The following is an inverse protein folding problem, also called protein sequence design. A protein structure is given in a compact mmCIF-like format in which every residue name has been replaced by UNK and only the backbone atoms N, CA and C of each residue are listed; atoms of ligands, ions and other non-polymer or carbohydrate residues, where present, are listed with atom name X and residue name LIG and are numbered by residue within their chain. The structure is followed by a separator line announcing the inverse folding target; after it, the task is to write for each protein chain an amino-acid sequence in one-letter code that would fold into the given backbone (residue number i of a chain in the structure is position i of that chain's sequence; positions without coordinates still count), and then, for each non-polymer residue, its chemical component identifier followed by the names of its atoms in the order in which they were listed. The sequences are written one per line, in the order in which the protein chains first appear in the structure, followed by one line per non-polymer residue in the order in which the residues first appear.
data_IF_196027664549
#
_entry.id   IF_196027664549
#
_cell.length_a   1.000
_cell.length_b   1.000
_cell.length_c   1.000
_cell.angle_alpha   90.00
_cell.angle_beta   90.00
_cell.angle_gamma   90.00
#
_symmetry.space_group_name_H-M   'P 1'
#
loop_
_entity.id
_entity.type
_entity.pdbx_description
1 polymer ?
#
# COMPACT_ATOMS: atom_id res chain seq x y z
N UNK A 1 0.87 -52.79 -36.96
CA UNK A 1 1.15 -52.87 -35.60
C UNK A 1 0.68 -52.06 -34.92
N UNK A 2 -0.18 -51.98 -33.76
CA UNK A 2 -0.92 -50.91 -32.52
C UNK A 2 0.11 -50.33 -31.84
N UNK A 3 0.54 -49.54 -32.12
CA UNK A 3 1.50 -48.63 -30.92
C UNK A 3 0.54 -47.74 -29.88
N UNK A 4 0.65 -48.65 -29.04
CA UNK A 4 -0.29 -47.82 -27.67
C UNK A 4 0.26 -46.59 -27.49
N UNK A 5 -0.77 -45.65 -27.83
CA UNK A 5 -0.66 -43.90 -27.35
C UNK A 5 -0.86 -44.00 -26.01
N UNK A 6 0.41 -43.81 -25.72
CA UNK A 6 1.32 -43.50 -24.07
C UNK A 6 0.87 -42.32 -23.51
N UNK A 7 -0.30 -42.07 -23.41
CA UNK A 7 -1.26 -40.99 -22.92
C UNK A 7 -1.45 -41.09 -21.51
N UNK A 8 -0.35 -41.64 -20.61
CA UNK A 8 -0.14 -41.90 -19.24
C UNK A 8 -1.18 -40.60 -18.58
N UNK A 9 -2.54 -41.11 -18.45
CA UNK A 9 -3.44 -40.69 -17.32
C UNK A 9 -3.26 -39.71 -16.58
N UNK A 10 -3.55 -38.51 -16.60
CA UNK A 10 -2.89 -37.42 -15.27
C UNK A 10 -3.52 -37.65 -14.19
N UNK A 11 -4.71 -38.56 -14.18
CA UNK A 11 -5.16 -39.50 -12.93
C UNK A 11 -4.50 -40.45 -12.12
N UNK A 12 -3.75 -40.86 -13.11
CA UNK A 12 -2.66 -42.13 -12.66
C UNK A 12 -1.64 -41.49 -11.89
N UNK A 13 -1.52 -40.13 -12.76
CA UNK A 13 0.04 -39.27 -11.84
C UNK A 13 -0.42 -38.96 -10.85
N UNK A 14 -1.76 -38.71 -10.59
CA UNK A 14 -2.46 -37.99 -9.39
C UNK A 14 -2.55 -39.03 -7.96
N UNK A 15 -2.90 -40.35 -8.44
CA UNK A 15 -3.43 -41.92 -8.44
C UNK A 15 -1.49 -42.09 -7.76
N UNK A 16 -0.52 -42.07 -8.18
CA UNK A 16 0.55 -42.48 -7.83
C UNK A 16 1.03 -41.71 -6.77
N UNK A 17 0.94 -40.43 -7.00
CA UNK A 17 1.64 -39.27 -5.93
C UNK A 17 0.60 -39.10 -4.67
N UNK A 18 -1.00 -39.42 -4.90
CA UNK A 18 -1.48 -39.48 -3.74
C UNK A 18 -1.34 -40.91 -2.87
N UNK A 19 -0.86 -42.13 -3.66
CA UNK A 19 -0.35 -43.40 -2.78
C UNK A 19 0.96 -43.22 -2.18
N UNK A 20 1.83 -42.59 -3.40
CA UNK A 20 3.24 -42.39 -2.50
C UNK A 20 3.25 -41.23 -1.20
N UNK A 21 2.25 -39.95 -0.69
CA UNK A 21 2.06 -39.80 -0.19
C UNK A 21 1.66 -40.56 1.24
N UNK A 22 1.34 -41.99 1.03
CA UNK A 22 0.64 -42.90 2.60
C UNK A 22 -0.62 -42.52 2.71
N UNK A 23 -1.03 -41.48 1.92
CA UNK A 23 -2.75 -41.91 2.09
C UNK A 23 -3.74 -42.50 1.48
N UNK A 24 -3.40 -44.32 1.86
CA UNK A 24 -4.05 -45.53 1.60
C UNK A 24 -5.24 -45.41 2.98
N UNK A 25 -6.22 -45.06 2.48
CA UNK A 25 -7.57 -45.37 3.47
C UNK A 25 -8.44 -46.58 2.66
N UNK A 26 -8.78 -47.83 3.36
CA UNK A 26 -9.44 -48.02 4.63
C UNK A 26 -9.01 -49.16 5.68
N UNK A 27 -8.85 -48.73 6.91
CA UNK A 27 -8.80 -50.19 7.78
C UNK A 27 -7.97 -50.31 9.09
N UNK A 28 -6.63 -49.42 8.72
CA UNK A 28 -5.48 -49.54 10.04
C UNK A 28 -5.12 -48.19 10.14
N UNK A 29 -5.35 -47.47 10.93
CA UNK A 29 -4.67 -46.79 12.08
C UNK A 29 -5.80 -46.21 12.77
N UNK A 30 -5.95 -46.93 14.32
CA UNK A 30 -6.80 -46.16 15.35
C UNK A 30 -6.14 -45.08 16.22
N UNK A 31 -7.11 -44.06 15.39
CA UNK A 31 -7.15 -42.76 16.35
C UNK A 31 -6.26 -43.05 17.17
N UNK A 32 -4.76 -42.73 17.25
CA UNK A 32 -4.22 -42.07 19.04
C UNK A 32 -4.93 -40.96 19.57
N UNK A 33 -5.86 -41.95 20.19
CA UNK A 33 -7.04 -40.50 21.28
C UNK A 33 -6.10 -40.25 22.36
N UNK A 34 -4.76 -40.00 21.97
CA UNK A 34 -3.95 -39.23 22.68
C UNK A 34 -4.05 -37.71 22.96
N UNK A 35 -5.08 -37.25 23.89
CA UNK A 35 -5.39 -35.55 23.66
C UNK A 35 -3.92 -35.06 23.67
N UNK A 36 -3.18 -34.68 24.28
CA UNK A 36 -1.46 -34.35 24.00
C UNK A 36 -1.36 -34.15 22.71
N UNK A 37 -1.72 -35.17 22.02
CA UNK A 37 -1.04 -35.10 20.31
C UNK A 37 -1.92 -34.11 19.64
N UNK A 38 -3.50 -34.69 20.04
CA UNK A 38 -4.55 -33.39 19.98
C UNK A 38 -4.30 -32.40 20.10
N UNK A 39 -3.69 -31.48 21.50
CA UNK A 39 -3.33 -30.08 21.79
C UNK A 39 -2.34 -29.80 20.64
N UNK A 40 -1.45 -30.18 20.87
CA UNK A 40 -0.24 -30.03 19.96
C UNK A 40 -0.11 -29.65 18.60
N UNK A 41 -1.48 -30.70 17.74
CA UNK A 41 -2.15 -30.52 16.88
C UNK A 41 -2.74 -29.24 16.64
N UNK A 42 -4.06 -28.83 17.57
CA UNK A 42 -4.22 -27.53 17.66
C UNK A 42 -3.52 -26.57 17.64
N UNK A 43 -3.00 -26.47 18.52
CA UNK A 43 -1.76 -25.41 18.79
C UNK A 43 -1.08 -25.28 17.37
N UNK A 44 -0.63 -26.12 17.00
CA UNK A 44 0.11 -25.91 15.22
C UNK A 44 -1.18 -25.10 14.78
N UNK A 45 -2.07 -25.46 14.69
CA UNK A 45 -2.85 -25.48 13.13
C UNK A 45 -3.30 -23.33 13.78
N UNK A 46 -3.51 -23.14 14.93
CA UNK A 46 -3.85 -22.25 15.62
C UNK A 46 -2.34 -21.07 15.03
N UNK A 47 -1.06 -21.50 15.13
CA UNK A 47 -0.17 -20.71 14.68
C UNK A 47 -0.24 -20.71 13.19
N UNK A 48 -0.84 -21.56 12.08
CA UNK A 48 -1.10 -21.62 10.52
C UNK A 48 -1.71 -20.52 10.84
N UNK A 49 -3.42 -20.71 11.06
CA UNK A 49 -4.37 -19.77 10.94
C UNK A 49 -3.63 -18.20 11.31
N UNK A 50 -2.85 -17.91 12.70
CA UNK A 50 -2.81 -16.44 12.83
C UNK A 50 -1.35 -16.03 11.72
N UNK A 51 -0.88 -17.27 11.18
CA UNK A 51 0.28 -17.13 10.26
C UNK A 51 -0.62 -16.31 8.80
N UNK A 52 -2.02 -17.00 8.35
CA UNK A 52 -2.70 -17.12 6.76
C UNK A 52 -3.44 -15.46 6.96
N UNK A 53 -4.07 -15.58 8.76
CA UNK A 53 -4.49 -14.34 8.88
C UNK A 53 -3.94 -12.47 8.54
N UNK A 54 -2.62 -13.10 8.90
CA UNK A 54 -1.48 -12.13 9.07
C UNK A 54 -0.91 -11.36 7.23
N UNK A 55 -1.57 -12.91 6.49
CA UNK A 55 -0.91 -12.50 4.87
C UNK A 55 -2.35 -11.95 4.05
N UNK A 56 -3.31 -12.55 5.04
CA UNK A 56 -4.60 -11.79 4.56
C UNK A 56 -4.55 -9.85 4.77
N UNK A 57 -4.26 -9.79 5.95
CA UNK A 57 -4.01 -8.22 6.37
C UNK A 57 -3.53 -7.65 5.34
N UNK A 58 -1.97 -8.17 5.07
CA UNK A 58 -1.26 -7.63 3.96
C UNK A 58 -1.67 -7.38 2.81
N UNK A 59 -2.42 -8.27 2.03
CA UNK A 59 -3.28 -8.31 0.93
C UNK A 59 -4.47 -7.37 0.68
N UNK A 60 -5.22 -7.35 2.11
CA UNK A 60 -5.97 -6.47 1.88
C UNK A 60 -5.73 -4.86 1.89
N UNK A 61 -4.06 -4.87 2.60
CA UNK A 61 -3.36 -3.41 2.49
C UNK A 61 -2.99 -2.97 1.31
N UNK A 62 -2.50 -4.10 0.51
CA UNK A 62 -1.99 -3.87 -0.94
C UNK A 62 -3.12 -3.28 -1.92
N UNK A 63 -4.57 -4.27 -1.10
CA UNK A 63 -5.51 -3.52 -2.03
C UNK A 63 -6.24 -2.26 -2.05
N UNK A 64 -5.97 -1.65 -0.79
CA UNK A 64 -6.47 -0.63 -0.60
C UNK A 64 -5.30 0.42 -0.89
N UNK A 65 -4.15 -0.04 -1.12
CA UNK A 65 -3.29 0.73 -2.02
C UNK A 65 -3.35 1.62 -3.25
N UNK A 66 -3.84 0.07 -3.98
CA UNK A 66 -4.11 -0.01 -5.56
C UNK A 66 -4.94 0.80 -5.98
N UNK A 67 -5.90 0.64 -5.18
CA UNK A 67 -7.37 1.32 -4.88
C UNK A 67 -6.72 2.68 -4.83
N UNK A 68 -6.58 3.74 -4.05
CA UNK A 68 -5.95 4.57 -3.99
C UNK A 68 -5.26 5.25 -5.16
N UNK A 69 -4.49 4.58 -5.53
CA UNK A 69 -3.66 4.62 -6.96
C UNK A 69 -4.35 4.86 -8.15
N UNK A 70 -5.17 3.95 -8.28
CA UNK A 70 -6.20 4.11 -9.34
C UNK A 70 -7.06 5.40 -8.95
N UNK A 71 -7.75 5.76 -7.91
CA UNK A 71 -8.44 6.98 -7.73
C UNK A 71 -7.89 8.09 -8.24
N UNK A 72 -6.43 8.51 -8.00
CA UNK A 72 -5.58 9.50 -7.91
C UNK A 72 -5.45 9.19 -9.54
N UNK A 73 -5.30 8.77 -10.26
CA UNK A 73 -5.13 8.23 -12.01
C UNK A 73 -6.16 8.62 -12.49
N UNK A 74 -7.48 8.28 -12.13
CA UNK A 74 -9.02 8.84 -12.53
C UNK A 74 -8.77 10.19 -12.40
N UNK A 75 -8.27 10.69 -11.11
CA UNK A 75 -8.82 12.26 -11.33
C UNK A 75 -7.93 13.05 -12.05
N UNK A 76 -6.66 12.36 -12.31
CA UNK A 76 -5.40 13.35 -13.27
C UNK A 76 -6.00 13.04 -14.62
N UNK A 77 -7.04 11.77 -15.15
CA UNK A 77 -7.90 11.66 -16.25
C UNK A 77 -8.67 12.78 -16.12
N UNK A 78 -10.07 12.72 -15.09
CA UNK A 78 -10.65 13.82 -15.40
C UNK A 78 -10.41 15.33 -15.67
N UNK A 79 -9.30 15.57 -14.49
CA UNK A 79 -8.32 17.12 -14.89
C UNK A 79 -8.16 17.31 -16.76
N UNK A 80 -7.44 15.90 -16.69
CA UNK A 80 -6.40 16.18 -18.08
C UNK A 80 -7.66 16.50 -18.92
N UNK A 81 -8.77 15.69 -19.05
CA UNK A 81 -10.35 15.98 -19.98
C UNK A 81 -10.80 17.66 -19.70
N UNK A 82 -10.64 18.07 -18.51
CA UNK A 82 -11.45 19.34 -18.45
C UNK A 82 -10.57 20.20 -19.06
N UNK A 83 -8.90 20.19 -19.07
CA UNK A 83 -8.34 20.90 -19.75
C UNK A 83 -8.11 20.93 -21.08
N UNK A 84 -8.67 19.58 -21.70
CA UNK A 84 -8.61 19.07 -23.37
C UNK A 84 -9.98 19.69 -23.87
N UNK A 85 -11.03 19.73 -22.77
CA UNK A 85 -12.37 20.60 -23.43
C UNK A 85 -12.34 21.65 -23.28
N UNK A 86 -11.70 22.43 -22.29
CA UNK A 86 -11.91 23.99 -21.48
C UNK A 86 -10.68 25.01 -21.78
N UNK A 87 -10.29 25.22 -22.91
CA UNK A 87 -9.52 26.09 -23.56
C UNK A 87 -8.24 26.32 -24.13
N UNK A 88 -8.31 26.46 -25.40
CA UNK A 88 -7.24 27.31 -26.00
C UNK A 88 -6.74 28.29 -25.32
N UNK A 89 -4.47 28.07 -25.11
CA UNK A 89 -4.38 29.29 -24.45
C UNK A 89 -4.42 30.50 -24.74
N UNK A 90 -4.85 31.79 -24.38
CA UNK A 90 -4.83 32.67 -24.85
C UNK A 90 -3.02 32.96 -25.00
N UNK A 91 -2.70 33.52 -25.38
CA UNK A 91 -1.33 33.92 -25.81
C UNK A 91 -0.48 34.47 -24.74
N UNK A 92 0.42 34.26 -24.01
CA UNK A 92 1.15 34.51 -23.52
C UNK A 92 2.21 33.57 -22.03
N UNK A 93 3.28 33.95 -22.77
CA UNK A 93 4.57 33.52 -21.90
C UNK A 93 4.68 31.87 -21.87
N UNK A 94 5.31 31.69 -22.72
CA UNK A 94 6.13 30.12 -22.69
C UNK A 94 6.83 29.63 -21.36
N UNK A 95 6.69 29.26 -20.88
CA UNK A 95 7.31 28.61 -19.52
C UNK A 95 7.21 26.86 -20.11
N UNK A 96 8.67 26.37 -20.79
CA UNK A 96 8.37 25.56 -21.69
C UNK A 96 8.14 24.35 -20.57
N UNK A 97 7.14 23.14 -20.69
CA UNK A 97 6.41 22.07 -19.69
C UNK A 97 7.79 21.10 -19.65
N UNK A 98 8.37 21.38 -18.21
CA UNK A 98 9.64 20.74 -18.22
C UNK A 98 8.63 19.14 -18.01
N UNK A 99 8.95 17.94 -18.38
CA UNK A 99 8.17 16.52 -18.65
C UNK A 99 8.65 16.05 -16.95
N UNK A 100 9.68 16.68 -16.78
CA UNK A 100 10.31 16.07 -14.99
C UNK A 100 9.64 16.57 -14.13
N UNK A 101 8.77 17.65 -14.15
CA UNK A 101 8.20 18.86 -13.45
C UNK A 101 7.19 18.24 -13.10
N UNK A 102 6.15 17.11 -14.32
CA UNK A 102 5.16 17.02 -14.28
C UNK A 102 4.92 15.80 -13.31
N UNK A 103 6.04 14.56 -13.25
CA UNK A 103 5.75 13.47 -12.34
C UNK A 103 6.24 13.97 -10.91
N UNK A 104 6.70 15.60 -10.39
CA UNK A 104 6.91 15.71 -9.17
C UNK A 104 6.22 16.44 -8.49
N UNK A 105 4.85 16.83 -9.08
CA UNK A 105 3.37 17.53 -8.82
C UNK A 105 2.87 17.08 -7.15
N UNK A 106 3.11 15.76 -6.80
CA UNK A 106 3.03 15.77 -5.39
C UNK A 106 3.71 16.10 -4.26
N UNK A 107 5.33 16.27 -5.26
CA UNK A 107 6.27 17.01 -3.75
C UNK A 107 6.01 18.09 -4.13
N UNK A 108 6.23 19.17 -5.04
CA UNK A 108 6.16 20.36 -5.42
C UNK A 108 4.44 20.92 -4.84
N UNK A 109 4.03 20.19 -4.64
CA UNK A 109 2.41 20.70 -3.58
C UNK A 109 3.35 20.95 -2.28
N UNK A 110 3.47 19.69 -2.11
CA UNK A 110 3.85 19.73 -0.48
C UNK A 110 4.99 20.50 0.14
N UNK A 111 5.72 21.29 -0.78
CA UNK A 111 6.34 22.09 -0.80
C UNK A 111 6.26 23.10 -0.96
N UNK A 112 5.21 24.08 -1.89
CA UNK A 112 4.45 25.07 -1.59
C UNK A 112 3.45 25.12 -0.42
N UNK A 113 3.06 24.05 0.27
CA UNK A 113 2.43 24.27 1.69
C UNK A 113 3.36 24.13 2.80
N UNK A 114 4.53 23.65 2.27
CA UNK A 114 5.53 24.11 3.61
C UNK A 114 6.14 25.23 3.21
N UNK A 115 6.19 25.92 2.38
CA UNK A 115 6.63 27.46 1.98
C UNK A 115 5.70 28.58 2.37
N UNK A 116 4.15 28.24 2.35
CA UNK A 116 3.12 28.98 2.69
C UNK A 116 3.08 29.04 3.94
N UNK A 117 3.07 27.67 4.72
CA UNK A 117 3.45 27.24 6.27
C UNK A 117 4.85 28.22 6.68
N UNK A 118 5.75 28.75 6.28
CA UNK A 118 7.04 29.37 6.20
C UNK A 118 7.51 30.61 6.13
N UNK A 119 6.31 31.31 5.33
CA UNK A 119 5.79 32.70 5.37
C UNK A 119 5.62 33.34 6.51
N UNK A 120 6.77 34.40 6.65
CA UNK A 120 6.83 35.01 7.92
C UNK A 120 5.12 36.14 8.27
N UNK A 121 4.71 35.97 9.30
CA UNK A 121 3.21 36.58 9.96
C UNK A 121 3.93 38.39 9.68
N UNK A 122 2.93 38.92 8.81
CA UNK A 122 3.49 40.46 8.89
C UNK A 122 3.90 40.89 10.30
N UNK A 123 4.96 41.32 10.26
CA UNK A 123 5.41 41.90 11.67
C UNK A 123 4.12 43.05 12.25
N UNK A 124 3.93 42.89 13.26
CA UNK A 124 3.14 44.10 13.95
C UNK A 124 3.99 45.71 13.82
N UNK A 125 3.29 46.35 13.07
CA UNK A 125 3.92 47.75 12.75
C UNK A 125 3.79 48.22 14.42
N UNK A 126 4.97 48.87 14.74
CA UNK A 126 5.32 49.44 16.05
C UNK A 126 4.50 51.17 15.97
N UNK A 127 4.03 51.30 16.56
CA UNK A 127 3.45 52.54 17.37
C UNK A 127 5.02 53.13 18.16
N UNK A 128 5.53 54.17 18.00
CA UNK A 128 6.39 54.75 18.56
C UNK A 128 5.27 55.65 19.94
N UNK A 129 6.19 55.92 21.21
CA UNK A 129 5.94 56.87 22.03
C UNK A 129 7.12 56.89 22.96
N UNK A 130 8.16 57.51 22.81
CA UNK A 130 9.14 57.69 24.05
C UNK A 130 8.21 57.98 25.85
N UNK A 131 8.91 57.42 26.45
CA UNK A 131 9.57 58.30 27.68
C UNK A 131 9.61 57.25 28.99
N UNK A 132 10.82 57.28 29.76
CA UNK A 132 11.49 58.16 31.29
C UNK A 132 11.71 56.68 31.79
N UNK A 133 12.78 55.91 32.49
CA UNK A 133 12.35 55.70 34.05
C UNK A 133 13.57 55.03 34.27
N UNK A 134 14.60 54.92 34.41
CA UNK A 134 15.52 54.24 35.61
C UNK A 134 15.30 54.62 37.00
N UNK A 135 15.28 53.93 38.19
CA UNK A 135 16.48 53.52 39.17
C UNK A 135 16.51 52.19 39.05
N UNK A 136 17.93 51.50 39.13
CA UNK A 136 18.77 51.62 40.11
C UNK A 136 18.49 50.95 41.37
N UNK A 137 19.06 50.00 41.25
CA UNK A 137 18.91 49.64 43.21
C UNK A 137 19.80 48.20 42.81
N UNK A 138 20.95 48.45 43.78
CA UNK A 138 22.41 48.10 43.83
C UNK A 138 22.31 47.20 45.49
N UNK A 139 23.14 46.44 45.47
CA UNK A 139 23.77 45.39 46.34
C UNK A 139 22.40 44.54 47.32
#
# INVERSE_FOLDING_TARGET
MSTENKAQDPLEFMRNMWGKMGFSLPGMVTPTLDVDELDKRIADMKAVENWLKMNLNSLQMATQALEMQRATIATMQAMSKIASEGGAPAEGQAAQPNPFASGMWPWNLMQQAAEAKAAPAPAPSAPAASAKGKPKDSK
#
